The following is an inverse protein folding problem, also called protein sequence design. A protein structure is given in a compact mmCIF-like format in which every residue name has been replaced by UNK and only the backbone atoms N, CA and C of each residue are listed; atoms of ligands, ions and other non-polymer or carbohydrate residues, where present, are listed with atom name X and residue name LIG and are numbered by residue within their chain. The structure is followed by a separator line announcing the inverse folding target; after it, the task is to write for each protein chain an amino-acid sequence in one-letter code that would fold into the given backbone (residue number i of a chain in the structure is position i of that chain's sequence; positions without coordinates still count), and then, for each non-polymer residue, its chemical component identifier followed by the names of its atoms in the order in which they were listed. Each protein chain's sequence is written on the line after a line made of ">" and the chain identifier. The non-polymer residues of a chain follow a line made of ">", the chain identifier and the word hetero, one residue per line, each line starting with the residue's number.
data_IF_701806203835
#
_entry.id   IF_701806203835
#
_cell.length_a   1.000
_cell.length_b   1.000
_cell.length_c   1.000
_cell.angle_alpha   90.00
_cell.angle_beta   90.00
_cell.angle_gamma   90.00
#
_symmetry.space_group_name_H-M   'P 1'
#
loop_
_entity.id
_entity.type
_entity.pdbx_description
1 polymer ?
#
# COMPACT_ATOMS: atom_id res chain seq x y z
N UNK A 1 -0.63 11.38 -22.69
CA UNK A 1 -0.50 12.13 -21.31
C UNK A 1 -1.24 13.63 -22.05
N UNK A 2 -2.07 13.48 -21.41
CA UNK A 2 -3.39 14.72 -21.40
C UNK A 2 -2.55 16.46 -21.05
N UNK A 3 -2.55 17.29 -21.76
CA UNK A 3 -2.34 18.52 -21.81
C UNK A 3 -3.39 19.34 -20.57
N UNK A 4 -3.28 19.54 -19.69
CA UNK A 4 -3.79 19.90 -18.42
C UNK A 4 -3.16 21.47 -17.82
N UNK A 5 -3.44 22.29 -17.61
CA UNK A 5 -2.85 23.30 -17.05
C UNK A 5 -2.68 23.22 -15.25
N UNK A 6 -1.54 23.80 -15.00
CA UNK A 6 -1.21 23.39 -13.62
C UNK A 6 -2.31 23.86 -12.28
N UNK A 7 -2.95 24.98 -12.57
CA UNK A 7 -4.15 25.67 -12.04
C UNK A 7 -5.62 24.75 -11.98
N UNK A 8 -5.92 23.90 -13.30
CA UNK A 8 -7.06 23.01 -13.50
C UNK A 8 -6.56 21.75 -12.44
N UNK A 9 -5.49 21.40 -12.56
CA UNK A 9 -5.50 20.29 -11.86
C UNK A 9 -5.25 20.57 -10.18
N UNK A 10 -4.55 21.60 -9.79
CA UNK A 10 -4.53 21.74 -8.86
C UNK A 10 -6.52 21.93 -8.07
N UNK A 11 -7.20 22.75 -9.04
CA UNK A 11 -8.84 22.62 -8.57
C UNK A 11 -9.37 21.53 -8.82
N UNK A 12 -8.79 20.40 -9.54
CA UNK A 12 -9.19 19.01 -9.48
C UNK A 12 -9.05 18.36 -8.19
N UNK A 13 -7.87 17.98 -7.88
CA UNK A 13 -7.42 17.83 -6.70
C UNK A 13 -7.32 18.69 -5.36
N UNK A 14 -7.63 19.48 -5.25
CA UNK A 14 -9.00 20.47 -4.29
C UNK A 14 -10.12 19.54 -3.85
N UNK A 15 -10.75 19.44 -5.11
CA UNK A 15 -11.75 19.35 -5.11
C UNK A 15 -12.22 17.44 -5.12
N UNK A 16 -11.40 16.89 -5.13
CA UNK A 16 -11.06 15.43 -5.07
C UNK A 16 -11.11 15.20 -3.35
N UNK A 17 -9.95 16.10 -2.97
CA UNK A 17 -9.17 15.81 -1.75
C UNK A 17 -10.41 16.56 -0.60
N UNK A 18 -11.35 17.54 -0.76
CA UNK A 18 -12.62 18.02 0.06
C UNK A 18 -13.80 16.99 0.32
N UNK A 19 -13.86 15.78 -0.99
CA UNK A 19 -14.88 14.81 -1.26
C UNK A 19 -14.24 13.93 -0.19
N UNK A 20 -13.29 13.46 -0.31
CA UNK A 20 -11.76 12.32 0.16
C UNK A 20 -10.86 12.94 1.03
N UNK A 21 -11.14 13.56 2.21
CA UNK A 21 -9.73 14.19 2.84
C UNK A 21 -7.88 13.23 3.39
N UNK A 22 -8.86 11.82 3.66
CA UNK A 22 -7.68 10.89 4.05
C UNK A 22 -7.79 10.00 2.59
N UNK A 23 -7.64 10.34 1.33
CA UNK A 23 -7.13 9.20 0.32
C UNK A 23 -5.86 10.29 -0.06
N UNK A 24 -4.99 8.92 -0.37
CA UNK A 24 -3.94 8.44 -0.86
C UNK A 24 -3.78 8.89 -2.57
N UNK A 25 -2.69 9.16 -2.63
CA UNK A 25 -2.34 9.28 -4.30
C UNK A 25 -2.79 8.70 -5.40
N UNK A 26 -2.87 7.06 -4.80
CA UNK A 26 -3.06 6.19 -5.96
C UNK A 26 -4.62 5.87 -6.26
N UNK A 27 -5.08 6.77 -5.38
CA UNK A 27 -6.83 6.92 -5.03
C UNK A 27 -7.34 8.55 -6.36
N UNK A 28 -6.47 9.58 -6.50
CA UNK A 28 -6.16 10.39 -6.99
C UNK A 28 -5.74 10.37 -8.33
N UNK A 29 -5.22 9.44 -8.65
CA UNK A 29 -4.60 9.39 -9.60
C UNK A 29 -5.48 8.51 -10.17
N UNK A 30 -6.34 7.57 -9.84
CA UNK A 30 -7.28 6.67 -10.21
C UNK A 30 -8.36 7.29 -10.43
N UNK A 31 -8.78 8.35 -9.73
CA UNK A 31 -10.07 9.54 -9.96
C UNK A 31 -9.62 10.45 -11.17
N UNK A 32 -8.23 10.71 -11.80
CA UNK A 32 -8.31 11.32 -12.72
C UNK A 32 -7.96 10.35 -13.97
N UNK A 33 -7.51 9.35 -13.93
CA UNK A 33 -7.60 8.61 -14.94
C UNK A 33 -9.21 8.41 -15.13
N UNK A 34 -9.92 7.70 -14.55
CA UNK A 34 -11.49 8.00 -14.30
C UNK A 34 -12.04 8.50 -14.75
N UNK A 35 -11.75 10.13 -14.93
CA UNK A 35 -12.19 11.38 -15.91
C UNK A 35 -11.13 11.46 -17.27
N UNK A 36 -10.68 10.06 -17.20
CA UNK A 36 -10.33 10.18 -18.94
C UNK A 36 -8.67 11.14 -19.06
N UNK A 37 -8.00 11.71 -17.94
CA UNK A 37 -7.19 12.29 -17.67
C UNK A 37 -5.77 10.91 -17.56
N UNK A 38 -4.63 11.49 -18.38
CA UNK A 38 -3.40 10.38 -18.18
C UNK A 38 -1.96 11.66 -17.60
N UNK A 39 -2.15 11.63 -16.80
CA UNK A 39 -1.06 12.71 -15.96
C UNK A 39 0.25 12.34 -15.55
N UNK A 40 1.08 12.62 -15.41
CA UNK A 40 2.45 12.16 -14.83
C UNK A 40 2.51 12.47 -13.57
N UNK A 41 3.18 11.51 -13.14
CA UNK A 41 2.86 10.96 -11.48
C UNK A 41 3.54 12.19 -10.70
N UNK A 42 4.79 12.78 -11.30
CA UNK A 42 5.41 14.08 -10.52
C UNK A 42 4.54 15.09 -10.71
N UNK A 43 3.91 15.36 -11.30
CA UNK A 43 3.09 16.54 -11.51
C UNK A 43 1.70 16.43 -10.19
N UNK A 44 1.26 15.41 -10.58
CA UNK A 44 0.05 14.88 -9.37
C UNK A 44 0.47 15.05 -8.11
N UNK A 45 2.07 14.95 -7.58
CA UNK A 45 2.74 14.90 -6.08
C UNK A 45 3.00 16.37 -6.60
N UNK A 46 3.45 16.88 -7.16
CA UNK A 46 3.45 18.50 -7.07
C UNK A 46 2.58 19.45 -6.84
N UNK A 47 1.19 19.21 -7.97
CA UNK A 47 -0.60 19.95 -7.36
C UNK A 47 -0.34 19.30 -6.07
N UNK A 48 -0.67 18.08 -5.41
CA UNK A 48 -0.95 17.27 -4.34
C UNK A 48 -0.34 17.98 -3.00
N UNK A 49 1.57 18.55 -3.23
CA UNK A 49 2.17 19.21 -2.43
C UNK A 49 1.54 20.42 -2.18
N UNK A 50 1.08 21.27 -3.19
CA UNK A 50 0.55 22.71 -2.59
C UNK A 50 -0.79 22.52 -1.75
N UNK A 51 -1.71 21.54 -2.13
CA UNK A 51 -2.96 21.27 -1.89
C UNK A 51 -2.67 20.62 -0.42
N UNK A 52 -2.18 19.67 -0.19
CA UNK A 52 -2.32 18.82 0.80
C UNK A 52 -0.71 18.38 1.06
N UNK A 53 -0.12 19.20 1.59
CA UNK A 53 1.62 18.96 2.22
C UNK A 53 1.75 18.07 3.38
N UNK A 54 0.33 18.18 4.24
CA UNK A 54 0.80 17.28 5.74
C UNK A 54 0.28 15.91 5.22
N UNK A 55 -0.84 15.87 4.41
CA UNK A 55 -1.60 14.37 3.74
C UNK A 55 -0.49 14.04 2.95
N UNK A 56 0.39 14.29 1.91
CA UNK A 56 1.51 14.19 1.28
C UNK A 56 2.78 13.33 2.27
N UNK A 57 3.29 14.17 3.18
CA UNK A 57 4.14 13.81 3.98
C UNK A 57 3.55 12.55 4.85
N UNK A 58 2.62 12.66 5.44
CA UNK A 58 1.95 11.71 7.06
C UNK A 58 1.44 10.35 5.96
N UNK A 59 0.96 10.36 5.36
CA UNK A 59 0.69 8.96 4.36
C UNK A 59 2.06 8.34 3.71
N UNK A 60 2.96 9.08 3.38
CA UNK A 60 4.05 8.02 3.08
C UNK A 60 4.96 7.90 3.41
N UNK A 61 4.76 8.63 5.30
CA UNK A 61 5.88 7.56 6.34
C UNK A 61 5.45 6.50 6.83
N UNK A 62 4.00 6.04 6.93
CA UNK A 62 3.27 4.91 7.67
C UNK A 62 3.36 3.76 7.07
N UNK A 63 4.33 3.18 7.02
CA UNK A 63 3.99 1.83 6.45
C UNK A 63 3.16 1.01 7.48
N UNK A 64 2.33 0.81 7.39
CA UNK A 64 1.24 0.07 8.35
C UNK A 64 1.15 -1.73 8.05
N UNK A 65 2.22 -1.86 9.01
CA UNK A 65 2.29 -3.89 9.52
C UNK A 65 0.85 -4.21 10.09
N UNK A 66 0.10 -4.93 9.76
CA UNK A 66 -0.84 -5.57 10.28
C UNK A 66 -0.37 -7.04 10.35
N UNK A 67 -0.90 -7.70 11.38
CA UNK A 67 -0.34 -9.05 11.64
C UNK A 67 -2.07 -9.95 12.28
N UNK A 68 -2.58 -10.56 11.42
CA UNK A 68 -3.92 -11.18 12.09
C UNK A 68 -3.49 -13.02 12.51
N UNK A 69 -3.99 -12.78 13.36
CA UNK A 69 -3.74 -13.81 14.50
C UNK A 69 -4.96 -15.00 14.31
N UNK A 70 -6.23 -15.20 14.19
CA UNK A 70 -7.07 -15.60 14.32
C UNK A 70 -6.89 -16.95 13.63
N UNK A 71 -6.34 -17.32 12.87
CA UNK A 71 -5.79 -18.59 12.08
C UNK A 71 -4.71 -19.38 12.27
N UNK A 72 -4.28 -18.87 14.10
CA UNK A 72 -3.36 -19.77 14.21
C UNK A 72 -3.11 -20.97 14.60
N UNK A 73 -4.32 -21.70 14.94
CA UNK A 73 -4.86 -22.59 15.50
C UNK A 73 -4.77 -23.99 14.08
N UNK A 74 -4.83 -23.34 13.13
CA UNK A 74 -4.60 -23.77 11.54
C UNK A 74 -3.33 -24.06 10.63
N UNK A 75 -2.62 -22.84 11.52
CA UNK A 75 -1.09 -23.12 11.26
C UNK A 75 -0.86 -21.54 10.02
N UNK A 76 -2.50 -21.10 9.93
CA UNK A 76 -2.34 -19.82 9.26
C UNK A 76 -2.04 -18.53 10.19
N UNK A 77 -1.24 -17.69 9.15
CA UNK A 77 -0.91 -16.31 9.51
C UNK A 77 -0.75 -15.62 8.51
N UNK A 78 -1.57 -14.04 9.18
CA UNK A 78 -1.79 -13.62 7.64
C UNK A 78 -0.95 -12.57 7.73
N UNK A 79 -0.29 -11.91 7.08
CA UNK A 79 0.87 -10.27 7.05
C UNK A 79 0.34 -9.49 6.43
N UNK A 80 -0.45 -8.25 6.42
CA UNK A 80 -1.01 -7.59 6.24
C UNK A 80 0.39 -6.31 6.04
N UNK A 81 1.18 -5.55 5.14
CA UNK A 81 1.35 -4.89 4.64
C UNK A 81 0.87 -3.84 3.52
N UNK A 82 0.67 -2.59 4.48
CA UNK A 82 0.26 -1.29 3.49
C UNK A 82 1.26 -0.62 3.44
N UNK A 83 1.45 0.07 2.12
CA UNK A 83 2.18 0.82 1.70
C UNK A 83 1.07 2.44 2.31
N UNK A 84 2.08 3.08 2.66
CA UNK A 84 1.41 4.31 2.91
C UNK A 84 1.50 5.44 2.20
N UNK A 85 2.57 5.03 0.96
CA UNK A 85 2.67 6.12 -0.05
C UNK A 85 1.76 5.55 -1.03
N UNK A 86 0.99 4.51 -1.40
CA UNK A 86 0.14 4.13 -2.45
C UNK A 86 -1.57 4.16 -1.37
N UNK A 87 -1.50 3.73 -0.52
CA UNK A 87 -2.76 2.87 -0.07
C UNK A 87 -3.21 1.66 -0.29
N UNK A 88 -1.73 1.05 -0.95
CA UNK A 88 -2.04 0.25 -1.37
C UNK A 88 -1.81 -0.65 -1.04
N UNK A 89 -2.85 -2.05 -0.46
CA UNK A 89 -2.47 -3.24 0.30
C UNK A 89 -2.04 -4.36 -0.59
N UNK A 90 -0.79 -4.25 0.06
CA UNK A 90 0.24 -5.05 -0.25
C UNK A 90 0.17 -6.89 0.63
N UNK A 91 -0.76 -7.75 0.12
CA UNK A 91 -1.06 -8.65 0.62
C UNK A 91 -0.23 -9.27 0.42
N UNK A 92 0.94 -9.26 1.54
CA UNK A 92 2.39 -10.56 0.78
C UNK A 92 2.28 -11.92 1.50
N UNK A 93 1.65 -12.76 1.12
CA UNK A 93 2.20 -14.19 1.43
C UNK A 93 2.06 -14.84 2.57
N UNK A 94 1.01 -15.77 2.76
CA UNK A 94 0.86 -16.83 3.62
C UNK A 94 1.86 -17.89 4.25
N UNK A 95 3.06 -17.85 3.70
CA UNK A 95 3.97 -18.50 3.59
C UNK A 95 4.87 -18.58 5.21
N UNK A 96 4.38 -18.05 5.90
CA UNK A 96 5.70 -18.11 6.75
C UNK A 96 5.39 -19.29 8.32
N UNK A 97 4.00 -20.35 8.21
CA UNK A 97 3.72 -20.96 9.26
C UNK A 97 4.50 -22.33 8.21
N UNK A 98 4.10 -22.38 6.74
CA UNK A 98 4.79 -23.73 6.18
C UNK A 98 6.08 -24.00 6.29
N UNK A 99 7.08 -23.00 6.23
CA UNK A 99 8.48 -22.87 6.35
C UNK A 99 8.97 -23.28 7.91
N UNK A 100 8.21 -22.61 8.53
CA UNK A 100 9.22 -22.87 9.97
C UNK A 100 8.60 -24.26 10.25
N UNK A 101 6.96 -24.44 10.01
CA UNK A 101 6.75 -26.36 10.55
C UNK A 101 8.17 -27.33 9.55
N UNK A 102 8.16 -27.13 8.27
CA UNK A 102 8.80 -27.80 7.35
C UNK A 102 10.71 -27.94 8.83
N UNK A 103 10.65 -26.74 8.63
CA UNK A 103 12.54 -26.51 9.28
C UNK A 103 12.51 -27.13 10.42
N UNK A 104 11.63 -26.98 11.09
CA UNK A 104 11.13 -28.17 12.57
C UNK A 104 11.46 -29.73 11.88
N UNK A 105 10.69 -29.77 11.36
CA UNK A 105 10.23 -31.36 10.49
C UNK A 105 11.85 -31.91 10.31
N UNK A 106 12.18 -31.22 9.14
CA UNK A 106 13.22 -31.48 8.21
C UNK A 106 14.51 -31.55 9.48
N UNK A 107 14.83 -30.79 10.95
CA UNK A 107 16.10 -30.72 11.86
C UNK A 107 15.50 -32.02 12.70
N UNK A 108 14.44 -32.52 12.73
CA UNK A 108 14.27 -33.21 13.80
C UNK A 108 14.31 -35.05 12.94
N UNK A 109 14.00 -34.72 11.76
CA UNK A 109 14.17 -36.51 10.65
C UNK A 109 15.89 -36.11 10.33
N UNK A 110 16.44 -35.16 10.30
CA UNK A 110 18.33 -34.91 10.09
C UNK A 110 18.66 -35.83 11.34
N UNK A 111 18.04 -35.26 12.89
CA UNK A 111 18.29 -35.80 14.42
C UNK A 111 18.65 -36.95 14.30
N UNK A 112 17.32 -38.07 13.63
CA UNK A 112 16.72 -38.98 13.59
C UNK A 112 17.48 -39.96 12.89
N UNK A 113 18.15 -39.59 11.42
CA UNK A 113 19.42 -40.23 10.69
C UNK A 113 20.40 -39.88 10.94
N UNK A 114 21.03 -38.89 11.52
CA UNK A 114 22.70 -38.76 12.29
C UNK A 114 23.02 -39.53 13.28
N UNK A 115 21.61 -39.57 14.28
CA UNK A 115 21.59 -41.27 15.93
C UNK A 115 21.57 -42.39 15.46
#
# INVERSE_FOLDING_TARGET
>A
ISYISDAELDELVKHFKEDHPNSGICYLVGALHGNGLRIQRYQVIESLQQVDPLGLHLHNVLWHMDRHHKLIRWGIVIYGVVDGYSQMVHISFVYFCLFLLLLSSISFLLFRLLA
#
